data_IF_889075368253
#
_entry.id   IF_889075368253
#
_cell.length_a   1.000
_cell.length_b   1.000
_cell.length_c   1.000
_cell.angle_alpha   90.00
_cell.angle_beta   90.00
_cell.angle_gamma   90.00
#
_symmetry.space_group_name_H-M   'P 1'
#
loop_
_entity.id
_entity.type
_entity.pdbx_description
1 polymer ?
#
# COMPACT_ATOMS: atom_id res chain seq x y z
N UNK A 1 5.80 3.26 8.61
CA UNK A 1 6.57 3.74 9.35
C UNK A 1 8.58 2.92 9.29
N UNK A 2 9.01 3.67 9.32
CA UNK A 2 10.79 3.09 8.92
C UNK A 2 11.21 2.73 9.99
N UNK A 3 10.96 1.22 10.29
CA UNK A 3 12.10 0.40 11.36
C UNK A 3 13.19 1.15 11.31
N UNK A 4 13.97 1.86 12.42
CA UNK A 4 15.32 1.98 12.51
C UNK A 4 15.81 0.55 13.86
N UNK A 5 16.02 -0.57 12.87
CA UNK A 5 16.84 -1.05 13.28
C UNK A 5 18.32 -1.37 12.21
N UNK A 6 19.59 -1.09 12.89
CA UNK A 6 20.59 -1.36 12.24
C UNK A 6 21.53 -2.41 11.43
N UNK A 7 22.01 -2.21 10.24
CA UNK A 7 21.83 -3.41 9.27
C UNK A 7 22.09 -4.52 10.08
N UNK A 8 23.43 -4.34 10.83
CA UNK A 8 24.01 -5.51 11.98
C UNK A 8 23.30 -6.64 12.43
N UNK A 9 21.94 -5.81 13.32
CA UNK A 9 21.28 -6.75 13.77
C UNK A 9 19.98 -7.49 12.89
N UNK A 10 19.85 -7.15 12.19
CA UNK A 10 19.02 -7.66 11.01
C UNK A 10 19.39 -9.19 10.10
N UNK A 11 21.35 -8.37 9.70
CA UNK A 11 21.69 -9.45 9.14
C UNK A 11 21.99 -10.97 10.36
N UNK A 12 22.21 -10.30 11.81
CA UNK A 12 22.39 -11.80 12.67
C UNK A 12 21.03 -12.58 12.98
N UNK A 13 19.49 -12.04 12.52
CA UNK A 13 19.34 -12.35 12.94
C UNK A 13 18.57 -13.59 11.81
N UNK A 14 19.07 -12.71 10.46
CA UNK A 14 18.70 -13.74 9.10
C UNK A 14 19.92 -15.02 9.28
N UNK A 15 21.02 -14.72 10.30
CA UNK A 15 22.53 -15.43 10.23
C UNK A 15 21.22 -17.02 11.55
N UNK A 16 20.79 -16.14 12.32
CA UNK A 16 20.17 -17.33 13.28
C UNK A 16 19.07 -17.98 13.16
N UNK A 17 18.41 -17.52 11.84
CA UNK A 17 17.16 -17.77 11.49
C UNK A 17 17.90 -18.98 10.36
N UNK A 18 18.92 -19.15 9.82
CA UNK A 18 19.58 -20.02 8.20
C UNK A 18 20.10 -20.77 9.52
N UNK A 19 20.90 -20.82 10.55
CA UNK A 19 20.80 -21.53 11.71
C UNK A 19 20.24 -22.16 12.08
N UNK A 20 19.21 -21.98 12.98
CA UNK A 20 17.90 -22.92 13.20
C UNK A 20 16.93 -23.96 11.92
N UNK A 21 17.22 -23.30 10.87
CA UNK A 21 16.38 -24.30 9.31
C UNK A 21 17.72 -25.20 9.25
N UNK A 22 18.87 -25.15 9.21
CA UNK A 22 19.83 -25.50 8.49
C UNK A 22 20.14 -25.50 7.18
N UNK A 23 19.61 -24.42 6.68
CA UNK A 23 19.43 -23.79 5.79
C UNK A 23 19.88 -22.21 5.29
N UNK A 24 20.64 -22.24 4.50
CA UNK A 24 21.09 -20.93 3.42
C UNK A 24 19.54 -20.23 2.89
N UNK A 25 19.46 -19.15 3.44
CA UNK A 25 17.95 -18.34 2.86
C UNK A 25 18.37 -17.58 1.44
N UNK A 26 19.89 -17.21 1.98
CA UNK A 26 20.54 -15.77 1.06
C UNK A 26 22.12 -16.40 0.37
N UNK A 27 21.85 -15.97 -0.97
CA UNK A 27 23.69 -16.49 -1.42
C UNK A 27 24.28 -15.03 -1.54
N UNK A 28 25.28 -14.88 -1.67
CA UNK A 28 26.29 -13.89 -1.97
C UNK A 28 26.57 -14.10 -3.08
N UNK A 29 26.47 -12.88 -4.28
CA UNK A 29 26.74 -12.76 -5.53
C UNK A 29 27.59 -11.70 -6.11
N UNK A 30 28.80 -11.48 -5.49
CA UNK A 30 29.03 -10.36 -5.95
C UNK A 30 29.21 -9.41 -3.84
N UNK A 31 28.76 -7.93 -4.46
CA UNK A 31 28.09 -7.31 -3.64
C UNK A 31 26.84 -7.12 -3.03
N UNK A 32 25.72 -8.08 -3.85
CA UNK A 32 24.96 -8.25 -3.22
C UNK A 32 24.57 -9.49 -2.76
N UNK A 33 23.26 -9.39 -1.58
CA UNK A 33 22.77 -10.94 -1.08
C UNK A 33 21.25 -11.03 -1.81
N UNK A 34 21.60 -12.35 -2.76
CA UNK A 34 20.53 -12.55 -3.51
C UNK A 34 19.66 -14.05 -2.28
N UNK A 35 18.36 -14.06 -2.57
CA UNK A 35 17.44 -15.49 -2.52
C UNK A 35 17.93 -16.70 -2.98
N UNK A 36 18.27 -18.15 -2.06
CA UNK A 36 18.47 -19.03 -2.66
C UNK A 36 16.87 -19.55 -2.70
N UNK A 37 16.50 -20.92 -3.77
CA UNK A 37 15.59 -21.51 -3.83
C UNK A 37 14.83 -21.64 -2.65
N UNK A 38 15.64 -21.65 -1.78
CA UNK A 38 15.15 -22.57 -0.60
C UNK A 38 14.37 -20.93 0.41
N UNK A 39 15.20 -20.31 0.11
CA UNK A 39 14.93 -18.27 0.80
C UNK A 39 13.62 -17.53 0.26
N UNK A 40 13.26 -18.23 -1.14
CA UNK A 40 12.14 -17.59 -1.99
C UNK A 40 11.21 -18.43 -1.73
N UNK A 41 11.40 -19.89 -1.26
CA UNK A 41 10.28 -20.68 -0.56
C UNK A 41 9.50 -20.41 0.91
N UNK A 42 10.63 -19.70 1.71
CA UNK A 42 10.55 -19.63 2.92
C UNK A 42 9.97 -18.33 3.14
N UNK A 43 10.42 -17.44 1.96
CA UNK A 43 9.95 -15.82 2.16
C UNK A 43 8.09 -16.22 2.15
N UNK A 44 7.71 -17.03 1.02
CA UNK A 44 6.53 -17.39 0.94
C UNK A 44 5.49 -17.96 2.12
N UNK A 45 6.27 -18.70 2.94
CA UNK A 45 5.64 -19.33 4.15
C UNK A 45 5.49 -17.79 5.38
N UNK A 46 7.07 -17.12 5.74
CA UNK A 46 7.09 -15.79 6.17
C UNK A 46 6.10 -15.08 6.22
N UNK A 47 5.61 -14.42 4.95
CA UNK A 47 4.33 -14.06 4.53
C UNK A 47 3.63 -14.16 4.92
N UNK A 48 2.91 -15.31 4.82
CA UNK A 48 1.79 -16.09 5.40
C UNK A 48 1.94 -16.08 7.39
N UNK A 49 2.70 -16.29 7.68
CA UNK A 49 2.74 -16.26 9.22
C UNK A 49 2.87 -14.97 9.55
N UNK A 50 3.47 -13.72 9.12
CA UNK A 50 3.34 -12.59 9.53
C UNK A 50 1.65 -12.46 9.40
N UNK A 51 1.02 -12.40 7.88
CA UNK A 51 -0.71 -12.23 7.70
C UNK A 51 -1.30 -12.94 9.15
N UNK A 52 -1.06 -14.47 9.66
CA UNK A 52 -1.29 -14.56 10.20
C UNK A 52 -1.61 -14.13 11.77
N UNK A 53 0.04 -13.57 11.87
CA UNK A 53 -0.39 -13.38 12.79
C UNK A 53 -0.96 -12.04 13.62
N UNK A 54 -1.12 -11.30 12.56
CA UNK A 54 -1.65 -9.67 12.08
C UNK A 54 -2.80 -9.79 12.29
N UNK A 55 -3.53 -11.18 11.68
CA UNK A 55 -5.04 -11.30 12.07
C UNK A 55 -4.91 -11.78 13.37
N UNK A 56 -4.09 -12.80 13.91
CA UNK A 56 -4.35 -13.38 15.72
C UNK A 56 -4.54 -12.10 16.69
N UNK A 57 -3.60 -11.01 16.63
CA UNK A 57 -3.34 -10.04 17.29
C UNK A 57 -4.20 -9.30 17.25
N UNK A 58 -5.17 -8.54 16.15
CA UNK A 58 -5.88 -8.06 15.62
C UNK A 58 -7.29 -8.79 16.08
N UNK A 59 -8.07 -10.11 16.67
CA UNK A 59 -9.17 -10.59 16.92
C UNK A 59 -8.70 -11.01 17.87
N UNK A 60 -7.26 -10.95 18.64
CA UNK A 60 -7.46 -10.63 20.42
C UNK A 60 -7.46 -9.54 21.17
N UNK A 61 -7.29 -8.03 20.25
CA UNK A 61 -7.40 -6.87 20.36
C UNK A 61 -8.94 -6.33 20.79
N UNK A 62 -8.98 -6.21 22.02
CA UNK A 62 -10.43 -6.01 22.67
C UNK A 62 -11.14 -4.98 22.21
N UNK A 63 -10.72 -4.54 21.18
CA UNK A 63 -11.53 -3.33 21.03
C UNK A 63 -11.68 -3.45 19.42
N UNK A 64 -12.27 -4.17 18.95
CA UNK A 64 -12.38 -4.57 17.29
C UNK A 64 -13.54 -3.45 17.10
N UNK A 65 -13.50 -2.33 17.24
CA UNK A 65 -14.06 -1.39 16.03
C UNK A 65 -13.64 -1.97 14.50
N UNK A 66 -14.56 -3.05 13.97
CA UNK A 66 -14.03 -2.70 12.69
C UNK A 66 -14.09 -1.05 12.49
N UNK A 67 -12.86 -0.83 11.65
CA UNK A 67 -12.17 -0.27 11.22
C UNK A 67 -12.97 0.40 10.04
N UNK A 68 -14.18 0.95 9.81
CA UNK A 68 -14.74 1.66 8.86
C UNK A 68 -13.79 2.62 8.22
N UNK A 69 -13.22 2.78 7.37
CA UNK A 69 -12.36 3.66 6.89
C UNK A 69 -13.67 4.23 5.34
N UNK A 70 -13.67 5.76 5.52
CA UNK A 70 -14.64 6.04 4.36
C UNK A 70 -13.92 7.43 3.39
N UNK A 71 -13.51 6.57 2.63
CA UNK A 71 -12.36 7.12 1.49
C UNK A 71 -13.23 7.93 0.43
N UNK A 72 -12.85 9.54 0.29
CA UNK A 72 -13.63 10.05 -1.32
C UNK A 72 -12.45 10.40 -2.36
N UNK A 73 -12.94 9.74 -3.27
CA UNK A 73 -12.24 9.76 -4.49
C UNK A 73 -12.57 10.79 -5.55
N UNK A 74 -11.75 11.29 -6.13
CA UNK A 74 -12.23 12.25 -7.61
C UNK A 74 -12.43 11.11 -8.78
N UNK A 75 -13.38 11.37 -9.24
CA UNK A 75 -13.59 11.15 -10.65
C UNK A 75 -12.55 10.60 -11.56
N UNK A 76 -11.46 11.46 -11.49
CA UNK A 76 -10.56 11.24 -12.14
C UNK A 76 -10.17 10.48 -11.95
N UNK A 77 -9.48 9.91 -11.27
CA UNK A 77 -8.93 8.85 -10.30
C UNK A 77 -9.82 7.54 -9.92
N UNK A 78 -10.60 7.17 -10.95
CA UNK A 78 -11.83 6.10 -10.17
C UNK A 78 -11.31 5.01 -11.52
N UNK A 79 -11.12 5.39 -12.92
CA UNK A 79 -11.06 4.66 -13.95
C UNK A 79 -9.82 3.97 -13.80
N UNK A 80 -8.90 4.62 -13.57
CA UNK A 80 -7.36 4.37 -13.69
C UNK A 80 -6.80 3.39 -12.70
N UNK A 81 -5.72 4.24 -11.70
CA UNK A 81 -5.04 3.17 -10.47
C UNK A 81 -5.66 2.88 -9.20
N UNK A 82 -6.82 3.04 -9.49
CA UNK A 82 -7.42 3.26 -8.63
C UNK A 82 -8.44 1.93 -7.88
N UNK A 83 -8.90 0.74 -8.72
CA UNK A 83 -8.68 -0.24 -8.75
C UNK A 83 -7.99 -1.29 -8.01
N UNK A 84 -6.49 -1.12 -8.67
CA UNK A 84 -5.30 -2.03 -8.71
C UNK A 84 -4.91 -1.94 -7.13
N UNK A 85 -4.86 0.07 -6.91
CA UNK A 85 -4.86 0.04 -5.56
C UNK A 85 -5.69 -1.05 -4.27
N UNK A 86 -7.19 -0.53 -4.95
CA UNK A 86 -8.00 -1.22 -3.70
C UNK A 86 -8.05 -2.46 -3.48
N UNK A 87 -7.73 -3.20 -4.49
CA UNK A 87 -7.49 -4.82 -4.59
C UNK A 87 -5.86 -5.14 -3.84
N UNK A 88 -5.29 -4.50 -3.89
CA UNK A 88 -3.66 -4.51 -3.04
C UNK A 88 -4.06 -4.04 -1.56
N UNK A 89 -4.75 -3.47 -1.40
CA UNK A 89 -6.01 -2.79 -0.03
C UNK A 89 -6.09 -3.80 0.90
N UNK A 90 -7.26 -3.92 -0.05
CA UNK A 90 -8.42 -4.95 0.46
C UNK A 90 -7.61 -6.59 1.11
N UNK A 91 -6.78 -6.97 -0.03
CA UNK A 91 -5.72 -8.07 0.39
C UNK A 91 -5.37 -7.94 1.79
N UNK A 92 -4.34 -6.85 1.48
CA UNK A 92 -3.49 -6.77 2.93
C UNK A 92 -4.36 -6.32 4.17
N UNK A 93 -5.43 -6.38 3.88
CA UNK A 93 -6.18 -5.53 5.33
C UNK A 93 -7.58 -5.94 5.35
N UNK A 94 -7.77 -7.21 5.12
CA UNK A 94 -9.39 -7.86 4.84
C UNK A 94 -10.50 -7.51 5.79
N UNK A 95 -10.08 -7.40 6.65
CA UNK A 95 -11.00 -6.92 8.08
C UNK A 95 -11.19 -5.24 7.88
N UNK A 96 -10.74 -4.63 7.34
CA UNK A 96 -11.03 -3.06 7.06
C UNK A 96 -12.51 -2.87 6.23
N UNK A 97 -13.21 -2.48 6.64
CA UNK A 97 -14.12 -1.85 5.79
C UNK A 97 -13.95 -0.65 5.44
N UNK A 98 -13.61 -0.63 3.83
CA UNK A 98 -13.14 0.52 2.81
C UNK A 98 -14.23 0.87 2.13
N UNK A 99 -15.02 1.89 2.55
CA UNK A 99 -16.09 2.18 2.09
C UNK A 99 -15.28 3.39 1.21
N UNK A 100 -15.73 3.50 -0.25
CA UNK A 100 -15.05 4.07 -1.10
C UNK A 100 -16.26 4.96 -2.11
N UNK A 101 -16.22 6.08 -1.79
CA UNK A 101 -17.46 7.30 -2.80
C UNK A 101 -16.72 8.21 -3.60
N UNK A 102 -17.24 8.11 -5.07
CA UNK A 102 -16.28 9.21 -6.01
C UNK A 102 -17.46 10.23 -6.06
N UNK A 103 -16.50 11.43 -6.13
CA UNK A 103 -17.06 12.45 -6.06
C UNK A 103 -16.48 13.71 -7.05
N UNK A 104 -17.06 15.21 -7.02
CA UNK A 104 -16.03 16.07 -7.75
C UNK A 104 -14.94 16.92 -6.90
N UNK A 105 -13.95 17.44 -6.91
CA UNK A 105 -12.66 17.73 -6.51
C UNK A 105 -13.53 18.89 -4.99
N UNK A 106 -14.37 19.66 -5.39
CA UNK A 106 -14.66 20.57 -4.55
C UNK A 106 -15.97 20.14 -3.47
N UNK A 107 -16.82 19.29 -3.72
CA UNK A 107 -17.73 18.92 -3.10
C UNK A 107 -16.97 17.97 -2.13
N UNK A 108 -15.88 16.90 -2.44
CA UNK A 108 -15.34 15.87 -1.63
C UNK A 108 -14.41 16.93 -0.39
N UNK A 109 -13.90 17.96 -0.91
CA UNK A 109 -13.15 18.88 0.47
C UNK A 109 -14.65 19.52 1.27
N UNK A 110 -15.51 19.79 0.83
CA UNK A 110 -16.55 20.11 1.55
C UNK A 110 -17.14 19.34 2.56
N UNK A 111 -17.07 18.01 1.85
CA UNK A 111 -17.79 16.72 2.89
C UNK A 111 -16.55 16.04 3.83
N UNK A 112 -15.22 16.43 3.16
CA UNK A 112 -14.04 16.01 4.07
C UNK A 112 -14.09 17.26 5.23
N UNK A 113 -14.32 18.52 5.48
CA UNK A 113 -14.39 19.02 6.28
C UNK A 113 -15.29 19.00 7.00
N UNK A 114 -16.90 18.41 6.72
CA UNK A 114 -17.58 17.90 7.48
C UNK A 114 -17.96 16.56 8.17
N UNK A 115 -16.57 15.85 7.96
CA UNK A 115 -16.42 14.46 9.06
C UNK A 115 -16.87 13.62 8.12
N UNK A 116 -17.69 13.69 6.63
CA UNK A 116 -17.72 12.40 6.11
C UNK A 116 -17.11 11.57 5.60
N UNK A 117 -16.08 12.06 5.42
CA UNK A 117 -14.78 11.04 4.89
C UNK A 117 -13.46 11.21 6.08
N UNK A 118 -12.87 9.94 5.92
CA UNK A 118 -11.44 10.34 6.72
C UNK A 118 -10.31 10.57 5.95
N UNK A 119 -10.44 10.00 4.63
CA UNK A 119 -9.57 10.80 3.47
C UNK A 119 -10.00 10.84 2.17
N UNK A 120 -9.50 12.00 1.79
CA UNK A 120 -9.73 12.52 0.56
C UNK A 120 -8.46 12.05 -0.42
N UNK A 121 -8.52 11.58 -2.02
CA UNK A 121 -8.08 11.38 -2.81
C UNK A 121 -8.06 12.07 -3.68
N UNK A 122 -7.55 13.15 -4.43
CA UNK A 122 -8.26 14.70 -5.20
C UNK A 122 -6.56 14.54 -6.37
N UNK A 123 -7.16 14.78 -7.79
CA UNK A 123 -6.18 15.17 -8.84
C UNK A 123 -6.66 16.71 -9.38
N UNK A 124 -5.14 17.48 -8.41
CA UNK A 124 -5.26 18.59 -8.49
C UNK A 124 -4.69 19.63 -9.32
N UNK A 125 -5.08 20.90 -9.71
CA UNK A 125 -3.44 21.48 -10.83
C UNK A 125 -2.50 22.23 -9.89
N UNK A 126 -2.94 22.42 -8.60
CA UNK A 126 -2.31 23.41 -7.65
C UNK A 126 -2.87 22.11 -5.89
N UNK A 127 -1.34 22.28 -5.50
CA UNK A 127 -1.58 21.29 -3.78
C UNK A 127 -2.30 21.96 -3.12
N UNK A 128 -3.20 21.56 -2.80
CA UNK A 128 -4.14 21.97 -1.81
C UNK A 128 -3.95 21.65 -0.17
N UNK A 129 -4.27 21.80 0.71
CA UNK A 129 -3.89 22.13 2.10
C UNK A 129 -3.87 19.97 2.44
N UNK A 130 -2.67 18.96 2.31
CA UNK A 130 -2.58 17.65 2.16
C UNK A 130 -1.76 17.60 1.71
N UNK A 131 -1.41 15.88 1.57
CA UNK A 131 -0.20 15.81 0.82
C UNK A 131 0.28 14.96 -0.43
N UNK A 132 1.17 15.54 -1.30
CA UNK A 132 1.13 15.26 -2.84
C UNK A 132 1.71 14.23 -2.21
N UNK A 133 1.30 12.94 -3.31
CA UNK A 133 1.48 11.50 -3.30
C UNK A 133 2.27 11.20 -4.84
N UNK A 134 1.88 12.32 -5.83
CA UNK A 134 2.44 11.80 -6.99
C UNK A 134 1.97 13.29 -8.00
N UNK A 135 2.51 13.06 -9.38
CA UNK A 135 2.01 13.86 -10.14
C UNK A 135 1.99 13.45 -11.82
N UNK A 136 0.99 13.80 -12.44
CA UNK A 136 1.14 13.03 -13.71
C UNK A 136 0.60 14.09 -15.03
N UNK A 137 1.29 14.64 -16.01
CA UNK A 137 1.88 15.26 -17.10
C UNK A 137 -0.10 15.29 -17.89
N UNK A 138 -0.55 16.36 -18.05
CA UNK A 138 -1.32 16.57 -18.79
C UNK A 138 -1.28 16.42 -20.47
N UNK A 139 -1.45 15.30 -20.98
CA UNK A 139 -1.42 15.17 -22.34
C UNK A 139 -2.77 15.47 -23.29
N UNK A 140 -2.16 15.81 -24.01
CA UNK A 140 -3.59 15.41 -25.27
C UNK A 140 -3.78 14.73 -26.35
N UNK A 141 -4.96 13.50 -25.81
CA UNK A 141 -5.72 12.37 -26.65
C UNK A 141 -6.67 13.02 -27.78
N UNK A 142 -5.78 12.40 -29.26
CA UNK A 142 -7.36 12.05 -29.81
C UNK A 142 -6.47 11.57 -31.00
N UNK A 143 -7.52 11.62 -32.28
CA UNK A 143 -7.12 10.59 -33.50
C UNK A 143 -6.20 11.15 -34.16
N UNK A 144 -5.19 9.97 -34.67
CA UNK A 144 -4.35 10.07 -35.58
C UNK A 144 -4.64 10.96 -36.64
N UNK A 145 -4.03 12.03 -36.73
CA UNK A 145 -4.16 12.74 -37.88
C UNK A 145 -5.16 14.23 -37.82
N UNK A 146 -5.65 14.39 -36.82
CA UNK A 146 -6.37 15.56 -36.09
C UNK A 146 -5.36 16.68 -36.46
N UNK A 147 -5.59 18.45 -36.54
CA UNK A 147 -5.22 19.37 -36.61
C UNK A 147 -5.49 19.87 -35.20
N UNK A 148 -4.89 20.23 -34.22
CA UNK A 148 -5.22 21.37 -33.22
C UNK A 148 -4.69 22.05 -33.05
N UNK A 149 -5.47 23.23 -33.70
CA UNK A 149 -5.20 25.00 -33.47
C UNK A 149 -5.99 25.25 -31.91
#
# INVERSE_FOLDING_TARGET
QHLYKTQSTVSQQIRKLETELDTNLFATSGRRRLLTPAGEQFLGYAKRWLALQDEALFALAKNSLAAEIRLGVSHSLSEGVLPELLAQFSRAYPHVNLVVETGYGNELIQRYDSGDYDLILTLEREPLAGKVIGTAAMVWIGRAGSEWS
#
